data_IF_767657607135
#
_entry.id   IF_767657607135
#
_cell.length_a   1.000
_cell.length_b   1.000
_cell.length_c   1.000
_cell.angle_alpha   90.00
_cell.angle_beta   90.00
_cell.angle_gamma   90.00
#
_symmetry.space_group_name_H-M   'P 1'
#
loop_
_entity.id
_entity.type
_entity.pdbx_description
1 polymer ?
#
# COMPACT_ATOMS: atom_id res chain seq x y z
N UNK A 1 43.17 -19.31 15.11
CA UNK A 1 43.06 -19.06 13.90
C UNK A 1 42.29 -19.83 13.15
N UNK A 2 41.47 -20.55 13.25
CA UNK A 2 40.84 -20.98 12.25
C UNK A 2 39.44 -20.58 12.32
N UNK A 3 38.83 -19.97 13.63
CA UNK A 3 37.44 -19.44 13.87
C UNK A 3 37.39 -17.86 13.46
N UNK A 4 38.51 -16.97 13.00
CA UNK A 4 39.03 -15.96 12.20
C UNK A 4 38.59 -16.09 10.86
N UNK A 5 39.10 -16.98 9.79
CA UNK A 5 38.55 -17.05 8.56
C UNK A 5 37.36 -17.73 8.24
N UNK A 6 36.37 -18.52 8.74
CA UNK A 6 35.03 -18.90 9.03
C UNK A 6 34.00 -17.73 8.90
N UNK A 7 34.30 -16.60 9.72
CA UNK A 7 33.26 -15.82 9.56
C UNK A 7 32.93 -15.04 8.34
N UNK A 8 34.02 -14.94 7.22
CA UNK A 8 33.56 -14.50 6.18
C UNK A 8 32.75 -14.76 5.37
N UNK A 9 33.03 -16.10 5.84
CA UNK A 9 32.26 -17.25 4.71
C UNK A 9 30.85 -17.70 5.34
N UNK A 10 30.67 -17.67 6.52
CA UNK A 10 29.23 -17.66 7.08
C UNK A 10 28.73 -16.45 6.80
N UNK A 11 29.27 -15.28 7.12
CA UNK A 11 28.20 -14.36 7.03
C UNK A 11 27.98 -14.30 5.41
N UNK A 12 28.69 -14.76 4.27
CA UNK A 12 28.30 -13.96 2.84
C UNK A 12 27.16 -15.55 2.61
N UNK A 13 27.33 -16.79 3.23
CA UNK A 13 26.77 -17.53 3.35
C UNK A 13 25.25 -17.44 3.60
N UNK A 14 25.09 -16.67 4.83
CA UNK A 14 23.97 -16.02 5.85
C UNK A 14 23.60 -14.85 4.80
N UNK A 15 24.32 -14.35 4.16
CA UNK A 15 23.64 -13.11 3.13
C UNK A 15 22.95 -13.61 1.73
N UNK A 16 23.35 -15.07 1.65
CA UNK A 16 22.74 -15.69 0.38
C UNK A 16 21.76 -15.90 0.51
N UNK A 17 21.37 -16.69 1.32
CA UNK A 17 20.43 -17.69 1.87
C UNK A 17 19.43 -16.24 2.62
N UNK A 18 19.58 -15.42 2.97
CA UNK A 18 19.01 -14.43 3.33
C UNK A 18 18.38 -13.32 2.25
N UNK A 19 18.91 -13.39 1.44
CA UNK A 19 19.06 -13.01 -0.70
C UNK A 19 18.03 -13.66 -1.37
N UNK A 20 18.10 -15.10 -0.99
CA UNK A 20 17.13 -16.46 -1.86
C UNK A 20 15.86 -16.45 -0.82
N UNK A 21 15.99 -16.23 0.68
CA UNK A 21 14.48 -15.86 0.95
C UNK A 21 13.69 -15.04 0.82
N UNK A 22 14.33 -13.90 1.10
CA UNK A 22 13.78 -12.31 0.72
C UNK A 22 13.10 -12.54 -0.42
N UNK A 23 13.80 -13.45 -1.32
CA UNK A 23 13.19 -12.97 -2.59
C UNK A 23 11.69 -13.35 -2.99
N UNK A 24 11.50 -14.47 -2.29
CA UNK A 24 10.21 -15.17 -1.80
C UNK A 24 8.94 -14.09 -1.54
N UNK A 25 9.30 -13.04 -1.34
CA UNK A 25 8.70 -12.05 -0.13
C UNK A 25 8.56 -10.61 -0.74
N UNK A 26 9.29 -10.69 -1.04
CA UNK A 26 9.96 -9.02 -1.83
C UNK A 26 10.77 -8.86 -2.66
N UNK A 27 9.54 -8.43 -3.93
CA UNK A 27 9.90 -8.02 -5.00
C UNK A 27 10.89 -7.06 -5.46
N UNK A 28 11.24 -6.52 -4.96
CA UNK A 28 11.87 -5.47 -5.51
C UNK A 28 12.82 -4.58 -4.28
N UNK A 29 14.25 -3.86 -4.06
CA UNK A 29 14.35 -3.27 -3.27
C UNK A 29 14.12 -1.83 -3.45
N UNK A 30 13.78 -1.29 -4.39
CA UNK A 30 13.13 -0.05 -5.42
C UNK A 30 11.83 -0.72 -6.12
N UNK A 31 10.50 0.31 -6.46
CA UNK A 31 9.83 0.32 -7.13
C UNK A 31 10.12 -0.28 -8.85
N UNK A 32 11.13 0.54 -9.05
CA UNK A 32 11.69 0.01 -10.36
C UNK A 32 12.35 -1.19 -10.66
N UNK A 33 12.98 -1.60 -9.66
CA UNK A 33 13.23 -3.03 -9.90
C UNK A 33 11.87 -4.22 -9.51
N UNK A 34 11.07 -4.05 -8.33
CA UNK A 34 9.98 -4.68 -8.37
C UNK A 34 9.40 -4.89 -9.93
N UNK A 35 8.76 -3.50 -10.64
CA UNK A 35 8.49 -3.58 -11.90
C UNK A 35 9.20 -4.03 -12.98
N UNK A 36 10.31 -3.91 -13.55
CA UNK A 36 11.28 -4.82 -13.95
C UNK A 36 11.08 -6.65 -13.60
N UNK A 37 10.84 -7.16 -12.47
CA UNK A 37 10.20 -8.10 -12.30
C UNK A 37 9.07 -8.61 -12.25
N UNK A 38 7.94 -7.84 -12.63
CA UNK A 38 7.33 -7.89 -12.22
C UNK A 38 6.53 -8.20 -13.65
N UNK A 39 6.81 -7.99 -15.06
CA UNK A 39 7.15 -8.13 -16.21
C UNK A 39 6.89 -9.10 -17.24
N UNK A 40 7.03 -9.95 -16.84
CA UNK A 40 6.80 -11.49 -17.68
C UNK A 40 5.28 -11.98 -17.14
N UNK A 41 5.06 -11.65 -15.58
CA UNK A 41 3.56 -12.00 -15.29
C UNK A 41 2.71 -10.92 -15.74
N UNK A 42 3.22 -9.61 -16.18
CA UNK A 42 2.25 -8.80 -16.32
C UNK A 42 1.79 -9.00 -17.80
N UNK A 43 2.73 -9.57 -18.58
CA UNK A 43 2.28 -9.86 -19.63
C UNK A 43 1.64 -11.55 -20.15
N UNK A 44 1.39 -12.13 -18.89
CA UNK A 44 0.43 -13.12 -18.69
C UNK A 44 -0.42 -12.78 -18.36
N UNK A 45 -0.63 -11.25 -18.30
CA UNK A 45 -2.33 -10.91 -17.99
C UNK A 45 -2.27 -10.62 -16.01
N UNK A 46 -1.22 -11.12 -15.44
CA UNK A 46 -1.38 -10.70 -13.80
C UNK A 46 -1.22 -9.16 -13.62
N UNK A 47 -1.93 -9.01 -12.59
CA UNK A 47 -2.16 -7.17 -12.06
C UNK A 47 -1.44 -7.51 -10.76
N UNK A 48 -0.53 -6.76 -10.28
CA UNK A 48 0.28 -6.64 -8.90
C UNK A 48 -0.29 -5.37 -8.55
N UNK A 49 -0.75 -5.40 -6.99
CA UNK A 49 -0.69 -4.21 -6.26
C UNK A 49 0.76 -4.22 -5.12
N UNK A 50 1.43 -3.02 -5.47
CA UNK A 50 2.59 -2.78 -5.24
C UNK A 50 2.50 -2.30 -3.69
N UNK A 51 3.15 -3.01 -2.23
CA UNK A 51 3.11 -3.04 -1.30
C UNK A 51 4.43 -1.98 -1.13
N UNK A 52 4.54 -0.29 -0.70
CA UNK A 52 5.65 0.13 -0.11
C UNK A 52 5.96 -0.49 1.46
N UNK A 53 7.35 -1.44 1.49
CA UNK A 53 7.78 -1.24 2.93
C UNK A 53 7.95 -0.39 3.79
N UNK A 54 7.22 -0.20 4.88
CA UNK A 54 7.04 1.05 5.83
C UNK A 54 5.81 0.73 6.22
N UNK A 55 6.07 0.80 7.97
CA UNK A 55 4.42 0.97 8.79
C UNK A 55 5.03 1.52 9.77
N UNK A 56 4.04 2.03 10.77
CA UNK A 56 3.86 2.49 12.15
C UNK A 56 5.07 3.64 12.11
N UNK A 57 4.66 4.85 11.79
CA UNK A 57 5.42 5.83 12.06
C UNK A 57 5.56 5.90 13.27
N UNK A 58 6.36 6.50 13.64
CA UNK A 58 6.89 6.92 15.10
C UNK A 58 6.82 8.15 15.29
N UNK A 59 7.28 9.16 14.55
CA UNK A 59 7.40 10.76 14.20
C UNK A 59 6.76 11.13 13.10
N UNK A 60 6.14 12.56 13.65
CA UNK A 60 5.77 13.24 12.15
C UNK A 60 6.45 13.18 10.95
N UNK A 61 8.12 13.27 11.32
CA UNK A 61 9.14 13.00 10.09
C UNK A 61 8.98 11.51 9.28
N UNK A 62 8.70 10.65 10.38
CA UNK A 62 8.57 9.11 9.20
C UNK A 62 7.58 9.07 8.52
N UNK A 63 6.31 10.07 8.99
CA UNK A 63 4.85 9.90 8.36
C UNK A 63 4.84 11.10 7.33
N UNK A 64 6.18 12.08 7.75
CA UNK A 64 5.58 12.61 6.37
C UNK A 64 7.13 11.84 4.91
N UNK A 65 7.91 11.11 5.43
CA UNK A 65 9.08 10.64 4.53
C UNK A 65 7.83 9.37 4.11
N UNK A 66 7.02 8.50 4.54
CA UNK A 66 6.33 7.22 4.02
C UNK A 66 5.53 7.96 2.84
N UNK A 67 4.85 8.92 3.49
CA UNK A 67 3.93 9.75 2.83
C UNK A 67 4.57 10.20 1.19
N UNK A 68 5.45 10.60 1.16
CA UNK A 68 6.77 11.10 0.09
C UNK A 68 6.89 9.77 -0.72
N UNK A 69 6.96 8.96 0.39
CA UNK A 69 7.61 7.67 -0.61
C UNK A 69 6.13 6.96 -1.43
N UNK A 70 5.18 7.02 -0.76
CA UNK A 70 4.04 6.47 -1.59
C UNK A 70 3.72 7.24 -2.56
N UNK A 71 3.62 9.07 -3.03
CA UNK A 71 3.22 9.79 -3.51
C UNK A 71 4.27 9.47 -4.80
N UNK A 72 5.45 9.29 -4.69
CA UNK A 72 6.68 9.06 -5.79
C UNK A 72 6.71 7.61 -6.24
N UNK A 73 6.03 6.72 -5.39
CA UNK A 73 5.33 5.33 -5.68
C UNK A 73 4.30 5.77 -7.28
N UNK A 74 3.56 6.00 -6.56
CA UNK A 74 2.06 6.39 -7.55
C UNK A 74 2.81 7.21 -8.70
N UNK A 75 4.09 8.32 -8.31
CA UNK A 75 4.05 8.75 -10.11
C UNK A 75 4.98 8.03 -10.87
N UNK A 76 6.08 6.78 -10.60
CA UNK A 76 6.70 5.99 -10.55
C UNK A 76 5.01 4.92 -11.53
N UNK A 77 4.42 4.72 -10.81
CA UNK A 77 3.60 3.51 -11.32
C UNK A 77 2.88 4.42 -12.48
N UNK A 78 2.74 6.02 -12.08
CA UNK A 78 2.26 6.34 -13.61
C UNK A 78 2.51 6.62 -14.40
N UNK A 79 4.34 6.17 -15.23
CA UNK A 79 5.19 6.77 -15.75
C UNK A 79 4.91 5.35 -16.15
N UNK A 80 4.87 4.07 -15.85
CA UNK A 80 4.68 2.65 -15.78
C UNK A 80 3.53 2.19 -17.18
N UNK A 81 2.73 2.99 -16.58
CA UNK A 81 1.15 2.59 -17.08
C UNK A 81 0.48 3.82 -17.92
N UNK A 82 1.57 4.40 -18.60
CA UNK A 82 1.32 5.77 -19.42
C UNK A 82 0.82 5.36 -20.35
N UNK A 83 0.99 4.54 -21.05
CA UNK A 83 0.53 3.90 -22.43
C UNK A 83 -0.57 3.12 -22.32
N UNK A 84 -1.01 2.21 -20.99
CA UNK A 84 -2.61 1.86 -20.82
C UNK A 84 -3.53 2.98 -19.84
N UNK A 85 -3.18 4.04 -19.66
CA UNK A 85 -3.81 4.85 -19.33
C UNK A 85 -4.25 5.49 -20.08
N UNK A 86 -2.96 6.22 -21.33
CA UNK A 86 -3.99 6.68 -22.92
C UNK A 86 -4.77 5.83 -23.40
N UNK A 87 -4.52 4.82 -23.21
CA UNK A 87 -5.66 3.83 -23.84
C UNK A 87 -7.00 3.44 -23.40
N UNK A 88 -7.29 4.60 -22.19
CA UNK A 88 -8.57 4.27 -21.62
C UNK A 88 -8.86 2.70 -20.63
N UNK A 89 -7.62 2.02 -20.36
CA UNK A 89 -7.86 0.62 -20.17
C UNK A 89 -8.09 0.77 -18.70
N UNK A 90 -9.23 0.25 -18.35
CA UNK A 90 -10.03 0.32 -16.64
C UNK A 90 -9.13 -0.17 -15.68
N UNK A 91 -9.25 0.90 -14.39
CA UNK A 91 -8.73 0.97 -13.39
C UNK A 91 -8.01 -0.45 -12.70
N UNK A 92 -8.90 -1.12 -12.62
CA UNK A 92 -8.46 -2.77 -12.32
C UNK A 92 -7.69 -3.60 -13.45
N UNK A 93 -7.42 -3.05 -14.39
CA UNK A 93 -6.23 -3.80 -15.55
C UNK A 93 -5.02 -3.14 -15.80
N UNK A 94 -5.20 -2.57 -14.92
CA UNK A 94 -3.57 -2.08 -14.36
C UNK A 94 -2.97 -2.01 -13.05
N UNK A 95 -1.74 -1.82 -12.51
CA UNK A 95 -0.97 -2.17 -11.48
C UNK A 95 -1.53 -1.13 -10.43
N UNK A 96 -1.87 -1.14 -9.28
CA UNK A 96 -2.17 -0.42 -8.36
C UNK A 96 -1.08 -0.05 -7.22
N UNK A 97 -1.41 0.40 -5.77
CA UNK A 97 -0.65 0.14 -4.62
C UNK A 97 -1.52 0.33 -3.43
N UNK A 98 -0.53 -0.54 -2.62
CA UNK A 98 -0.99 -0.23 -1.14
C UNK A 98 -0.94 0.84 -0.34
N UNK A 99 -1.68 0.82 0.60
CA UNK A 99 -0.99 2.15 1.46
C UNK A 99 -1.57 1.82 2.92
N UNK A 100 -0.80 1.86 3.94
CA UNK A 100 -0.75 1.48 5.60
C UNK A 100 -1.48 2.72 6.26
N UNK A 101 -2.42 3.15 6.80
CA UNK A 101 -3.03 4.30 7.87
C UNK A 101 -1.34 4.05 8.37
N UNK A 102 -0.67 3.06 9.03
CA UNK A 102 0.24 3.75 10.37
C UNK A 102 1.08 4.04 9.55
N UNK A 103 1.83 4.09 8.20
CA UNK A 103 2.57 4.93 7.80
C UNK A 103 2.48 5.91 7.70
N UNK A 104 1.63 6.43 7.28
CA UNK A 104 1.05 8.22 6.96
C UNK A 104 0.59 8.71 8.32
N UNK A 105 0.91 7.95 9.69
CA UNK A 105 0.17 9.09 10.74
C UNK A 105 1.06 8.25 11.96
N UNK A 106 1.56 9.04 12.77
CA UNK A 106 2.05 8.61 13.96
C UNK A 106 0.91 8.36 14.73
N UNK A 107 0.70 8.05 16.04
CA UNK A 107 -0.34 7.57 17.25
C UNK A 107 -1.40 6.90 16.16
N UNK A 108 -1.54 6.18 15.08
CA UNK A 108 -3.07 6.24 14.92
C UNK A 108 -3.26 5.00 15.62
N UNK A 109 -4.04 5.11 16.36
CA UNK A 109 -5.41 4.54 17.82
C UNK A 109 -6.38 4.94 17.90
N UNK A 110 -7.38 4.09 18.51
CA UNK A 110 -8.50 4.42 18.53
C UNK A 110 -8.71 5.95 19.61
N UNK A 111 -8.27 5.48 20.31
CA UNK A 111 -8.09 6.66 21.69
C UNK A 111 -7.39 7.94 20.59
N UNK A 112 -6.94 7.85 20.05
CA UNK A 112 -6.37 9.34 19.59
C UNK A 112 -7.48 9.73 17.95
N UNK A 113 -8.54 8.78 17.68
CA UNK A 113 -9.60 8.83 16.64
C UNK A 113 -9.85 10.78 16.43
N UNK A 114 -10.16 11.91 17.61
CA UNK A 114 -10.29 13.18 17.53
C UNK A 114 -9.28 13.65 16.28
N UNK A 115 -7.93 13.50 16.82
CA UNK A 115 -6.90 14.10 15.87
C UNK A 115 -6.48 12.97 14.69
N UNK A 116 -6.22 11.51 15.01
CA UNK A 116 -5.68 10.98 13.51
C UNK A 116 -7.09 10.88 12.66
N UNK A 117 -7.81 10.65 12.85
CA UNK A 117 -8.77 10.49 11.60
C UNK A 117 -8.78 11.84 10.68
N UNK A 118 -9.02 13.25 11.25
CA UNK A 118 -9.11 14.03 10.43
C UNK A 118 -7.57 14.36 9.53
N UNK A 119 -6.60 14.16 10.34
CA UNK A 119 -5.24 13.93 9.65
C UNK A 119 -5.00 12.76 8.71
N UNK A 120 -5.42 11.50 9.08
CA UNK A 120 -5.72 10.45 8.19
C UNK A 120 -6.51 10.60 6.92
N UNK A 121 -7.30 11.46 7.00
CA UNK A 121 -8.57 11.65 5.93
C UNK A 121 -7.88 12.79 5.09
N UNK A 122 -7.00 13.59 5.20
CA UNK A 122 -6.47 14.73 4.61
C UNK A 122 -5.33 14.13 3.95
N UNK A 123 -4.62 13.25 4.42
CA UNK A 123 -3.50 12.47 3.82
C UNK A 123 -3.96 11.15 2.96
N UNK A 124 -4.71 10.34 3.28
CA UNK A 124 -5.48 9.68 2.32
C UNK A 124 -5.79 9.91 1.02
N UNK A 125 -6.74 11.30 1.53
CA UNK A 125 -7.78 11.81 0.62
C UNK A 125 -6.43 12.26 -0.55
N UNK A 126 -5.03 12.70 -0.71
CA UNK A 126 -4.45 13.20 -1.49
C UNK A 126 -3.72 12.14 -2.35
N UNK A 127 -2.99 11.18 -1.31
CA UNK A 127 -2.71 10.15 -2.06
C UNK A 127 -4.16 9.12 -3.36
N UNK A 128 -5.29 9.39 -2.77
CA UNK A 128 -5.93 9.00 -3.63
C UNK A 128 -6.20 9.55 -4.68
N UNK A 129 -6.11 11.15 -4.56
CA UNK A 129 -6.52 11.90 -5.44
C UNK A 129 -5.09 12.11 -7.20
N UNK A 130 -4.07 11.74 -6.18
CA UNK A 130 -2.69 11.30 -7.25
C UNK A 130 -2.84 10.14 -7.73
N UNK A 131 -3.54 8.70 -7.18
CA UNK A 131 -4.01 7.60 -7.96
C UNK A 131 -5.44 7.53 -8.73
N UNK A 132 -6.18 9.02 -8.26
CA UNK A 132 -7.29 8.85 -9.63
C UNK A 132 -6.73 9.51 -11.25
N UNK A 133 -5.76 10.49 -10.80
CA UNK A 133 -5.24 11.43 -11.86
C UNK A 133 -4.81 10.12 -12.73
N UNK A 134 -4.03 9.57 -11.81
CA UNK A 134 -3.25 8.86 -12.53
C UNK A 134 -4.01 7.18 -12.81
N UNK A 135 -5.20 7.19 -13.14
CA UNK A 135 -5.98 5.68 -12.76
C UNK A 135 -5.52 4.67 -12.61
N UNK A 136 -4.57 4.66 -11.49
CA UNK A 136 -4.27 3.38 -11.12
C UNK A 136 -5.13 3.32 -10.03
N UNK A 137 -5.75 1.85 -9.18
CA UNK A 137 -5.89 1.67 -8.36
C UNK A 137 -5.46 1.63 -6.69
N UNK A 138 -5.77 2.36 -5.64
CA UNK A 138 -5.40 2.76 -4.00
C UNK A 138 -6.01 1.84 -3.30
N UNK A 139 -5.35 0.57 -2.70
CA UNK A 139 -6.25 -0.64 -1.72
C UNK A 139 -5.77 0.44 -0.18
N UNK A 140 -6.41 0.29 0.63
CA UNK A 140 -6.10 0.37 1.83
C UNK A 140 -6.20 -0.72 3.04
N UNK A 141 -4.53 -1.20 2.92
CA UNK A 141 -4.26 -2.32 4.18
C UNK A 141 -5.16 -2.80 5.02
N UNK A 142 -5.78 -3.74 5.52
CA UNK A 142 -6.07 -4.11 7.26
C UNK A 142 -4.95 -4.18 7.71
N UNK A 143 -4.78 -3.61 8.94
CA UNK A 143 -4.00 -3.49 10.07
C UNK A 143 -4.27 -4.40 11.04
N UNK A 144 -4.08 -3.80 13.01
CA UNK A 144 -4.56 -4.55 13.49
C UNK A 144 -5.63 -4.28 13.84
N UNK A 145 -6.87 -5.41 14.33
CA UNK A 145 -8.12 -5.63 14.99
C UNK A 145 -8.51 -4.60 15.79
N UNK A 146 -7.73 -4.21 16.61
CA UNK A 146 -7.65 -2.83 17.20
C UNK A 146 -8.25 -1.53 16.46
N UNK A 147 -7.55 -1.56 15.61
CA UNK A 147 -7.59 -0.18 14.67
C UNK A 147 -9.09 -0.55 13.07
N UNK A 148 -9.62 -1.48 13.35
CA UNK A 148 -10.63 -1.86 12.57
C UNK A 148 -11.90 -0.38 12.26
N UNK A 149 -11.91 -0.09 13.46
CA UNK A 149 -13.26 1.00 13.62
C UNK A 149 -12.82 2.08 13.30
N UNK A 150 -11.52 2.53 13.51
CA UNK A 150 -11.20 3.80 13.11
C UNK A 150 -10.76 3.57 11.69
N UNK A 151 -10.04 2.52 11.06
CA UNK A 151 -10.07 2.35 9.56
C UNK A 151 -10.84 2.77 9.03
N UNK A 152 -12.82 2.05 9.29
CA UNK A 152 -13.54 2.21 8.58
C UNK A 152 -13.94 3.41 8.43
N UNK A 153 -13.96 4.30 9.68
CA UNK A 153 -14.26 5.71 9.92
C UNK A 153 -13.59 6.45 8.65
N UNK A 154 -11.92 6.36 8.89
CA UNK A 154 -11.81 7.08 7.37
C UNK A 154 -12.06 6.79 5.78
N UNK A 155 -12.05 5.77 5.63
CA UNK A 155 -11.86 5.15 4.04
C UNK A 155 -13.55 5.81 3.90
N UNK A 156 -14.39 5.87 5.14
CA UNK A 156 -16.06 6.53 4.70
C UNK A 156 -15.96 7.80 4.15
N UNK A 157 -14.90 8.96 4.84
CA UNK A 157 -14.65 10.03 4.91
C UNK A 157 -14.26 10.10 3.84
N UNK A 158 -13.03 9.13 3.17
CA UNK A 158 -12.14 9.82 1.81
C UNK A 158 -13.53 9.03 0.85
N UNK A 159 -13.55 7.93 0.76
CA UNK A 159 -14.84 7.33 -0.17
C UNK A 159 -15.94 8.63 -0.68
N UNK A 160 -16.36 8.90 0.71
CA UNK A 160 -17.67 10.12 0.33
C UNK A 160 -16.67 11.47 -0.14
N UNK A 161 -15.31 11.32 -0.77
CA UNK A 161 -15.01 12.73 -0.39
C UNK A 161 -15.51 13.13 -2.17
N UNK A 162 -15.88 14.23 -2.42
CA UNK A 162 -16.26 14.78 -3.76
C UNK A 162 -15.13 14.96 -5.10
N UNK A 163 -13.88 15.13 -4.59
CA UNK A 163 -12.54 14.70 -5.23
C UNK A 163 -12.45 13.20 -5.70
N UNK A 164 -12.80 12.59 -5.17
CA UNK A 164 -13.02 10.54 -5.63
C UNK A 164 -14.47 10.33 -6.61
N UNK A 165 -15.38 11.24 -6.63
CA UNK A 165 -16.49 10.97 -7.05
C UNK A 165 -16.24 10.72 -8.75
N UNK A 166 -16.78 9.60 -9.05
CA UNK A 166 -17.06 8.41 -10.44
C UNK A 166 -15.43 8.03 -10.77
N UNK A 167 -14.64 7.87 -9.70
CA UNK A 167 -13.24 6.74 -9.35
C UNK A 167 -13.38 5.90 -8.61
N UNK A 168 -13.38 4.28 -9.31
CA UNK A 168 -13.79 2.60 -9.21
C UNK A 168 -12.28 2.31 -8.95
N UNK A 169 -11.44 3.40 -8.11
CA UNK A 169 -10.12 2.43 -8.17
C UNK A 169 -9.45 2.74 -6.45
N UNK A 170 -10.55 3.13 -5.81
CA UNK A 170 -10.33 3.32 -4.51
C UNK A 170 -11.12 2.41 -3.81
N UNK A 171 -10.03 1.44 -2.97
CA UNK A 171 -10.66 0.21 -2.17
C UNK A 171 -9.64 -0.66 -0.44
N UNK A 172 -10.10 -1.75 -0.24
CA UNK A 172 -9.55 -1.86 0.77
C UNK A 172 -9.18 -3.28 0.67
N UNK A 173 -8.39 -4.03 1.91
CA UNK A 173 -8.17 -5.13 1.93
C UNK A 173 -9.46 -5.18 3.53
N UNK A 174 -9.86 -6.67 3.45
CA UNK A 174 -10.65 -7.49 4.63
C UNK A 174 -10.20 -8.35 5.57
N UNK A 175 -10.13 -8.60 6.13
CA UNK A 175 -9.23 -9.96 6.58
C UNK A 175 -10.45 -10.77 7.16
N UNK A 176 -10.54 -11.67 6.05
CA UNK A 176 -11.54 -12.11 6.20
C UNK A 176 -11.91 -13.93 6.99
N UNK A 177 -10.55 -13.82 7.60
CA UNK A 177 -10.31 -14.48 8.85
C UNK A 177 -11.07 -14.30 10.11
N UNK A 178 -11.75 -13.30 10.27
CA UNK A 178 -11.85 -12.46 11.22
C UNK A 178 -13.41 -12.27 11.30
N UNK A 179 -14.13 -12.62 13.20
CA UNK A 179 -15.49 -12.95 13.10
C UNK A 179 -16.56 -12.09 12.07
N UNK A 180 -15.57 -10.30 12.22
CA UNK A 180 -16.49 -9.27 11.88
C UNK A 180 -16.67 -9.04 10.28
N UNK A 181 -16.00 -10.40 9.37
CA UNK A 181 -15.64 -9.83 8.37
C UNK A 181 -16.70 -9.83 7.23
N UNK A 182 -17.89 -10.43 7.93
CA UNK A 182 -19.49 -10.23 7.52
C UNK A 182 -19.66 -9.19 7.59
N UNK A 183 -19.71 -8.60 8.24
CA UNK A 183 -20.56 -7.02 8.69
C UNK A 183 -19.82 -6.15 8.30
N UNK A 184 -18.47 -6.37 7.66
CA UNK A 184 -17.73 -5.33 7.21
C UNK A 184 -18.11 -5.59 5.70
N UNK A 185 -18.02 -6.41 5.28
CA UNK A 185 -18.76 -6.48 3.63
C UNK A 185 -20.01 -5.67 3.16
N UNK A 186 -21.07 -6.06 4.47
CA UNK A 186 -22.25 -6.00 4.45
C UNK A 186 -22.22 -4.26 4.45
N UNK A 187 -21.38 -4.17 5.50
CA UNK A 187 -21.29 -2.20 5.20
C UNK A 187 -20.80 -1.37 3.84
N UNK A 188 -19.67 -2.20 3.61
CA UNK A 188 -19.23 -2.11 2.37
C UNK A 188 -20.29 -1.89 1.07
N UNK A 189 -21.25 -2.88 1.07
CA UNK A 189 -22.14 -3.12 -0.06
C UNK A 189 -22.97 -1.82 0.18
N UNK A 190 -23.54 -1.69 1.41
CA UNK A 190 -24.76 -0.49 1.99
C UNK A 190 -23.53 1.10 1.71
N UNK A 191 -22.70 0.57 1.47
CA UNK A 191 -21.53 2.30 1.25
C UNK A 191 -21.26 2.25 -0.22
N UNK A 192 -21.59 1.64 -1.09
CA UNK A 192 -21.17 2.06 -2.41
C UNK A 192 -22.14 1.71 -3.06
#
# INVERSE_FOLDING_TARGET
>A
MVARLGQPVIRRAMLQAMRIMGRQFVMGTTLTKALERAEPDERKGVRHSYDMLGEAARTEADAQRYFDAYSAAINTLTEHNAVAISDGVPVTQVPGISVKLSAIYPRYEQRQAGRAVPALVERLTKLAVLAKRANIGLCVDAEEARRLDISLDIIEQVYKSPELEGWDGFGLAVQAYQKRALDVIDWLIALG
#
